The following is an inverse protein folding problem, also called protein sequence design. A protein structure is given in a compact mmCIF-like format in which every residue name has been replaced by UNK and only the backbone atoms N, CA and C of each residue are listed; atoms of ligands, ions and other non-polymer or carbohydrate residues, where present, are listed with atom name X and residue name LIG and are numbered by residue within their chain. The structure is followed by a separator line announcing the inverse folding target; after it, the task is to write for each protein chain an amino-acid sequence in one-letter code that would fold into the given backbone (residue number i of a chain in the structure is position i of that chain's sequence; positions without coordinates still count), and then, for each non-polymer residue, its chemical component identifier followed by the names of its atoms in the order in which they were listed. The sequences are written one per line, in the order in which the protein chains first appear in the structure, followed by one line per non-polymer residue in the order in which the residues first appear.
data_IF_876562150780
#
_entry.id   IF_876562150780
#
_cell.length_a   1.000
_cell.length_b   1.000
_cell.length_c   1.000
_cell.angle_alpha   90.00
_cell.angle_beta   90.00
_cell.angle_gamma   90.00
#
_symmetry.space_group_name_H-M   'P 1'
#
loop_
_entity.id
_entity.type
_entity.pdbx_description
1 polymer ?
#
# COMPACT_ATOMS: atom_id res chain seq x y z
N UNK A 1 -24.47 4.07 53.31
CA UNK A 1 -24.92 2.38 52.82
C UNK A 1 -24.61 2.33 51.64
N UNK A 2 -25.16 3.30 50.62
CA UNK A 2 -25.33 3.91 49.73
C UNK A 2 -23.78 3.71 48.24
N UNK A 3 -23.08 5.13 48.92
CA UNK A 3 -21.95 5.47 48.37
C UNK A 3 -20.64 4.04 49.09
N UNK A 4 -20.90 3.39 50.14
CA UNK A 4 -20.05 2.18 50.15
C UNK A 4 -20.31 1.02 49.27
N UNK A 5 -21.23 0.49 48.56
CA UNK A 5 -21.74 -0.28 47.59
C UNK A 5 -21.39 0.62 45.92
N UNK A 6 -21.57 2.02 45.68
CA UNK A 6 -20.89 1.99 44.70
C UNK A 6 -19.81 2.27 44.54
N UNK A 7 -18.70 2.95 45.68
CA UNK A 7 -17.22 2.59 45.75
C UNK A 7 -17.10 1.09 45.51
N UNK A 8 -17.16 0.04 46.15
CA UNK A 8 -17.11 -1.44 45.46
C UNK A 8 -17.05 -1.79 44.52
N UNK A 9 -18.46 -1.61 43.83
CA UNK A 9 -18.54 -1.75 42.41
C UNK A 9 -17.55 -1.54 41.32
N UNK A 10 -17.62 0.21 42.10
CA UNK A 10 -16.10 1.08 40.55
C UNK A 10 -14.95 -0.22 41.00
N UNK A 11 -14.91 -0.59 42.29
CA UNK A 11 -13.66 -1.35 42.45
C UNK A 11 -13.41 -2.74 41.69
N UNK A 12 -14.33 -3.12 41.65
CA UNK A 12 -14.85 -4.67 41.11
C UNK A 12 -14.27 -4.11 39.47
N UNK A 13 -15.19 -3.73 39.05
CA UNK A 13 -15.12 -3.00 37.43
C UNK A 13 -13.41 -2.32 37.28
N UNK A 14 -13.22 -2.03 38.03
CA UNK A 14 -11.27 -1.26 37.58
C UNK A 14 -10.56 -2.99 38.08
N UNK A 15 -11.09 -3.89 38.92
CA UNK A 15 -10.01 -5.12 38.88
C UNK A 15 -10.59 -5.88 38.12
N UNK A 16 -12.14 -6.07 37.37
CA UNK A 16 -11.90 -6.94 36.28
C UNK A 16 -11.49 -6.44 34.85
N UNK A 17 -11.89 -5.50 34.45
CA UNK A 17 -10.78 -4.46 33.47
C UNK A 17 -9.48 -4.72 33.62
N UNK A 18 -8.83 -4.46 34.67
CA UNK A 18 -7.30 -4.78 34.93
C UNK A 18 -7.15 -6.75 34.80
N UNK A 19 -7.95 -7.21 35.03
CA UNK A 19 -7.80 -8.90 34.76
C UNK A 19 -7.73 -8.88 33.35
N UNK A 20 -9.02 -8.59 32.74
CA UNK A 20 -9.48 -8.79 31.00
C UNK A 20 -7.91 -8.16 30.60
N UNK A 21 -7.50 -6.60 30.88
CA UNK A 21 -6.12 -6.43 30.09
C UNK A 21 -4.67 -7.06 30.81
N UNK A 22 -4.45 -7.99 31.67
CA UNK A 22 -3.92 -9.06 31.78
C UNK A 22 -4.06 -10.36 30.95
N UNK A 23 -5.30 -10.31 30.99
CA UNK A 23 -5.42 -11.86 30.14
C UNK A 23 -4.87 -11.73 28.85
N UNK A 24 -5.24 -10.34 28.40
CA UNK A 24 -4.75 -10.71 26.84
C UNK A 24 -3.47 -10.38 26.51
N UNK A 25 -2.57 -10.86 27.54
CA UNK A 25 -0.89 -10.85 27.95
C UNK A 25 -0.68 -12.33 28.08
N UNK A 26 -1.04 -13.40 26.75
CA UNK A 26 -0.25 -14.28 26.47
C UNK A 26 -0.89 -15.44 25.00
N UNK A 27 -0.42 -14.82 23.86
CA UNK A 27 -0.20 -15.87 23.10
C UNK A 27 0.83 -15.67 22.31
N UNK A 28 2.63 -15.07 23.06
CA UNK A 28 3.22 -15.05 21.83
C UNK A 28 3.23 -16.31 20.77
N UNK A 29 3.08 -16.33 19.90
CA UNK A 29 3.41 -17.34 18.53
C UNK A 29 4.56 -17.81 18.91
N UNK A 30 5.06 -19.14 19.22
CA UNK A 30 6.34 -19.26 18.98
C UNK A 30 7.49 -18.99 18.03
N UNK A 31 8.20 -18.46 17.86
CA UNK A 31 9.54 -18.09 16.50
C UNK A 31 8.85 -16.56 16.66
N UNK A 32 8.38 -15.84 17.26
CA UNK A 32 7.99 -14.10 16.68
C UNK A 32 8.88 -13.22 18.52
N UNK A 33 9.84 -12.71 17.93
CA UNK A 33 10.40 -12.09 18.85
C UNK A 33 9.30 -10.39 18.90
N UNK A 34 8.50 -10.74 20.19
CA UNK A 34 7.99 -9.39 20.37
C UNK A 34 8.64 -8.53 21.87
N UNK A 35 8.49 -7.59 21.38
CA UNK A 35 8.51 -6.31 22.72
C UNK A 35 7.55 -5.91 22.90
N UNK A 36 6.93 -6.25 24.24
CA UNK A 36 5.78 -5.49 24.50
C UNK A 36 5.88 -3.81 25.06
N UNK A 37 5.32 -2.89 24.13
CA UNK A 37 5.39 -1.53 24.78
C UNK A 37 3.91 -0.69 25.11
N UNK A 38 3.77 -0.86 26.28
CA UNK A 38 2.75 0.03 26.52
C UNK A 38 0.96 -0.38 26.10
N UNK A 39 1.13 -1.74 25.61
CA UNK A 39 -0.26 -2.44 24.88
C UNK A 39 0.09 -2.76 23.40
N UNK A 40 1.16 -2.60 22.89
CA UNK A 40 1.29 -3.02 21.28
C UNK A 40 2.32 -4.27 21.62
N UNK A 41 1.86 -5.44 20.48
CA UNK A 41 2.66 -5.88 19.82
C UNK A 41 3.68 -5.53 19.13
N UNK A 42 5.00 -5.80 19.36
CA UNK A 42 5.94 -4.97 18.26
C UNK A 42 6.39 -6.78 17.31
N UNK A 43 6.60 -6.37 16.40
CA UNK A 43 7.22 -7.17 15.33
C UNK A 43 8.04 -7.06 15.00
N UNK A 44 9.96 -7.75 15.18
CA UNK A 44 10.98 -7.10 14.21
C UNK A 44 11.86 -8.17 14.31
N UNK A 45 12.92 -8.49 13.26
CA UNK A 45 13.35 -9.10 12.98
C UNK A 45 12.89 -10.59 13.28
N UNK A 46 11.26 -11.04 12.83
CA UNK A 46 10.55 -12.01 13.25
C UNK A 46 10.96 -13.59 12.19
N UNK A 47 11.56 -14.43 13.05
CA UNK A 47 11.93 -15.80 12.83
C UNK A 47 11.15 -16.16 11.66
N UNK A 48 11.96 -16.84 10.63
CA UNK A 48 11.44 -17.16 9.48
C UNK A 48 10.30 -18.48 9.63
N UNK A 49 8.99 -18.06 9.72
CA UNK A 49 7.80 -19.11 9.56
C UNK A 49 8.39 -20.24 9.02
N UNK A 50 7.42 -21.44 9.59
CA UNK A 50 7.80 -23.04 8.91
C UNK A 50 6.75 -23.07 7.86
N UNK A 51 7.47 -22.75 6.68
CA UNK A 51 6.49 -22.74 5.41
C UNK A 51 6.33 -24.15 4.84
N UNK A 52 5.03 -24.70 5.14
CA UNK A 52 4.94 -26.24 5.07
C UNK A 52 4.90 -25.65 3.26
N UNK A 53 6.28 -26.67 2.68
CA UNK A 53 5.55 -26.51 1.28
C UNK A 53 4.55 -27.30 1.05
N UNK A 54 3.45 -26.80 -0.16
CA UNK A 54 2.60 -27.69 -0.47
C UNK A 54 3.41 -28.47 -2.15
N UNK A 55 3.48 -29.98 -1.81
CA UNK A 55 4.05 -30.51 -2.74
C UNK A 55 3.50 -30.22 -3.86
N UNK A 56 4.25 -29.74 -5.00
CA UNK A 56 3.87 -29.19 -6.06
C UNK A 56 3.64 -28.05 -6.68
N UNK A 57 3.10 -27.14 -7.90
CA UNK A 57 3.45 -25.78 -8.42
C UNK A 57 2.16 -25.40 -7.45
N UNK A 58 2.48 -24.20 -7.06
CA UNK A 58 1.10 -23.16 -6.85
C UNK A 58 0.03 -23.47 -7.89
N UNK A 59 -1.25 -23.50 -6.98
CA UNK A 59 -2.60 -23.64 -7.93
C UNK A 59 -2.66 -22.29 -7.88
N UNK A 60 -3.19 -21.73 -9.02
CA UNK A 60 -3.75 -20.78 -9.38
C UNK A 60 -5.31 -20.36 -9.58
N UNK A 61 -5.90 -19.76 -8.40
CA UNK A 61 -7.44 -19.51 -8.19
C UNK A 61 -8.11 -19.26 -9.71
N UNK A 62 -9.16 -20.32 -9.96
CA UNK A 62 -9.92 -20.11 -11.27
C UNK A 62 -10.38 -18.67 -11.28
N UNK A 63 -10.48 -17.76 -12.10
CA UNK A 63 -11.50 -16.76 -12.31
C UNK A 63 -12.93 -17.03 -12.20
N UNK A 64 -13.32 -16.34 -11.25
CA UNK A 64 -14.93 -17.09 -10.72
C UNK A 64 -15.86 -15.57 -12.13
N UNK A 65 -16.61 -15.92 -12.59
CA UNK A 65 -17.56 -15.59 -13.73
C UNK A 65 -18.20 -13.87 -12.54
N UNK A 66 -18.48 -12.86 -13.39
CA UNK A 66 -19.14 -11.82 -12.59
C UNK A 66 -18.09 -11.23 -11.02
N UNK A 67 -17.13 -11.73 -10.65
CA UNK A 67 -16.07 -11.52 -9.96
C UNK A 67 -14.43 -10.77 -10.30
N UNK A 68 -14.47 -9.36 -9.57
CA UNK A 68 -12.88 -8.86 -9.85
C UNK A 68 -12.17 -10.10 -8.93
N UNK A 69 -11.04 -10.13 -10.04
CA UNK A 69 -9.61 -10.66 -9.70
C UNK A 69 -8.82 -10.22 -8.69
N UNK A 70 -9.14 -8.65 -8.68
CA UNK A 70 -8.17 -8.01 -7.47
C UNK A 70 -8.73 -7.42 -6.40
N UNK A 71 -10.44 -7.38 -6.49
CA UNK A 71 -11.37 -7.06 -5.46
C UNK A 71 -12.24 -7.91 -5.11
N UNK A 72 -12.58 -8.84 -5.41
CA UNK A 72 -13.79 -9.59 -5.23
C UNK A 72 -15.21 -9.13 -5.63
N UNK A 73 -15.02 -7.75 -5.93
CA UNK A 73 -16.15 -7.03 -5.67
C UNK A 73 -17.01 -7.74 -7.33
N UNK A 74 -17.99 -7.18 -7.49
CA UNK A 74 -19.08 -7.42 -8.57
C UNK A 74 -17.92 -6.56 -9.92
N UNK A 75 -17.64 -7.64 -11.02
CA UNK A 75 -17.06 -6.97 -12.22
C UNK A 75 -17.30 -7.92 -13.27
N UNK A 76 -17.19 -6.72 -14.45
CA UNK A 76 -17.78 -8.34 -15.86
C UNK A 76 -16.32 -8.17 -16.65
N UNK A 77 -16.74 -9.36 -16.00
CA UNK A 77 -15.51 -11.16 -16.89
C UNK A 77 -15.53 -10.98 -18.21
N UNK A 78 -16.46 -10.31 -18.84
CA UNK A 78 -15.71 -10.46 -20.50
C UNK A 78 -15.17 -9.11 -21.10
N UNK A 79 -15.15 -8.36 -20.42
CA UNK A 79 -14.12 -7.36 -20.07
C UNK A 79 -12.90 -7.57 -20.46
N UNK A 80 -11.99 -6.81 -21.29
CA UNK A 80 -10.39 -7.28 -21.43
C UNK A 80 -9.87 -6.77 -20.04
N UNK A 81 -9.23 -7.60 -19.37
CA UNK A 81 -8.36 -7.86 -18.20
C UNK A 81 -6.70 -7.13 -18.48
N UNK A 82 -6.83 -6.12 -18.06
CA UNK A 82 -5.39 -5.24 -18.48
C UNK A 82 -5.29 -4.52 -17.48
N UNK A 83 -4.46 -4.80 -16.12
CA UNK A 83 -4.50 -3.66 -15.23
C UNK A 83 -3.60 -2.62 -15.42
N UNK A 84 -3.63 -1.49 -15.17
CA UNK A 84 -2.79 -0.47 -15.08
C UNK A 84 -2.05 -0.08 -14.01
N UNK A 85 -0.59 -0.07 -13.26
CA UNK A 85 0.08 0.18 -12.58
C UNK A 85 0.92 1.82 -12.37
N UNK A 86 0.48 2.36 -11.56
CA UNK A 86 0.65 3.43 -11.70
C UNK A 86 1.91 4.11 -10.76
N UNK A 87 3.34 4.53 -10.82
CA UNK A 87 4.01 5.22 -9.63
C UNK A 87 3.62 6.26 -9.15
N UNK A 88 3.71 6.23 -8.01
CA UNK A 88 2.98 7.48 -7.05
C UNK A 88 4.03 8.01 -6.24
N UNK A 89 4.03 9.40 -6.28
CA UNK A 89 4.81 10.12 -5.19
C UNK A 89 4.18 9.68 -3.87
N UNK A 90 5.20 9.38 -2.68
CA UNK A 90 4.85 9.60 -1.62
C UNK A 90 5.66 10.29 -0.67
N UNK A 91 5.52 11.62 -0.61
CA UNK A 91 6.16 12.79 -0.41
C UNK A 91 6.26 12.89 1.38
N UNK A 92 7.25 13.55 1.97
CA UNK A 92 7.52 12.93 2.99
C UNK A 92 6.25 13.53 4.33
N UNK A 93 6.45 13.53 5.33
CA UNK A 93 4.95 13.42 6.00
C UNK A 93 5.32 15.03 6.95
N UNK A 94 4.72 15.73 7.07
CA UNK A 94 4.99 16.99 8.10
C UNK A 94 5.04 16.57 9.75
N UNK A 95 5.41 17.47 10.96
CA UNK A 95 5.58 17.06 11.92
C UNK A 95 3.67 18.01 12.73
N UNK A 96 3.44 18.92 11.45
CA UNK A 96 1.95 19.64 11.66
C UNK A 96 1.00 19.51 11.27
N UNK A 97 0.49 18.85 11.07
CA UNK A 97 -1.12 19.16 9.67
C UNK A 97 -1.49 20.80 9.54
N UNK A 98 -1.55 20.92 10.45
CA UNK A 98 -1.90 22.72 10.51
C UNK A 98 -1.17 22.99 9.66
N UNK A 99 0.52 23.32 9.52
CA UNK A 99 1.68 23.25 8.48
C UNK A 99 1.90 22.78 7.15
N UNK A 100 0.46 22.07 7.40
CA UNK A 100 0.53 20.99 6.16
C UNK A 100 0.54 21.57 4.77
N UNK A 101 1.62 22.94 4.63
CA UNK A 101 1.91 23.60 3.94
C UNK A 101 2.53 23.90 3.23
N UNK A 102 2.71 24.10 1.89
CA UNK A 102 4.14 23.76 1.47
C UNK A 102 4.62 25.31 1.26
N UNK A 103 6.19 25.14 1.80
CA UNK A 103 7.03 26.22 1.16
C UNK A 103 6.91 27.06 -0.19
N UNK A 104 6.16 26.20 -1.07
CA UNK A 104 6.17 26.59 -2.62
C UNK A 104 4.85 27.70 -2.60
N UNK A 105 4.92 29.05 -3.28
CA UNK A 105 3.78 29.75 -3.65
C UNK A 105 2.79 29.08 -4.30
N UNK A 106 3.15 28.12 -5.27
CA UNK A 106 2.07 27.43 -6.17
C UNK A 106 1.33 26.75 -4.96
N UNK A 107 2.06 25.66 -4.02
CA UNK A 107 1.24 24.93 -3.08
C UNK A 107 -0.02 25.96 -2.17
N UNK A 108 0.47 27.25 -2.23
CA UNK A 108 0.19 28.07 -0.93
C UNK A 108 -1.19 28.61 -2.06
N UNK A 109 -1.23 28.72 -3.23
CA UNK A 109 -2.10 29.12 -4.25
C UNK A 109 -3.20 27.92 -4.42
N UNK A 110 -2.48 26.75 -4.69
CA UNK A 110 -3.40 25.50 -4.54
C UNK A 110 -4.03 25.21 -3.35
N UNK A 111 -3.51 25.73 -2.24
CA UNK A 111 -4.38 25.21 -0.87
C UNK A 111 -5.48 26.70 -0.86
N UNK A 112 -4.89 27.96 -0.98
CA UNK A 112 -6.02 28.89 -0.80
C UNK A 112 -5.42 29.51 0.15
N UNK A 113 -4.36 29.22 1.34
CA UNK A 113 -3.51 29.28 2.49
C UNK A 113 -2.40 30.64 1.99
N UNK A 114 -3.07 31.56 2.73
CA UNK A 114 -2.00 32.67 3.50
C UNK A 114 -1.09 32.56 4.58
N UNK A 115 0.12 32.22 3.45
CA UNK A 115 1.07 32.32 4.79
C UNK A 115 2.43 33.06 4.64
N UNK A 116 3.15 33.25 5.59
CA UNK A 116 4.10 33.88 5.29
C UNK A 116 5.23 32.73 5.43
N UNK A 117 6.18 33.38 4.14
CA UNK A 117 7.12 32.45 3.94
C UNK A 117 8.25 32.01 5.14
N UNK A 118 8.30 33.46 6.30
CA UNK A 118 9.34 33.19 7.09
C UNK A 118 9.05 32.23 8.52
N UNK A 119 7.17 32.25 8.07
CA UNK A 119 7.02 31.29 9.81
C UNK A 119 7.26 29.78 8.96
N UNK A 120 7.00 29.62 7.81
CA UNK A 120 7.39 28.19 7.61
C UNK A 120 8.82 28.03 6.89
N UNK A 121 9.77 28.59 7.18
CA UNK A 121 11.11 28.20 6.82
C UNK A 121 12.21 26.82 7.54
N UNK A 122 11.18 26.75 8.87
CA UNK A 122 12.08 25.69 9.66
C UNK A 122 10.62 24.87 9.52
N UNK A 123 9.89 24.81 8.70
CA UNK A 123 8.51 23.52 8.64
C UNK A 123 8.80 22.42 7.84
N UNK A 124 9.41 21.13 8.44
CA UNK A 124 9.35 20.16 7.09
C UNK A 124 8.18 19.99 6.87
N UNK A 125 7.74 20.77 5.52
CA UNK A 125 5.81 20.13 5.29
C UNK A 125 6.25 18.78 3.83
N UNK A 126 5.54 17.90 3.50
CA UNK A 126 5.02 17.42 3.22
C UNK A 126 4.22 16.38 3.20
N UNK A 127 3.37 16.08 2.61
CA UNK A 127 3.19 14.59 2.57
C UNK A 127 2.56 13.94 1.77
N UNK A 128 2.33 13.31 0.52
CA UNK A 128 1.93 12.66 0.37
C UNK A 128 -0.07 11.96 1.12
N UNK A 129 -0.54 12.74 0.79
CA UNK A 129 -2.22 12.42 1.48
C UNK A 129 -2.47 13.45 2.33
N UNK A 130 -1.74 14.50 2.29
CA UNK A 130 -2.22 16.02 3.32
C UNK A 130 -2.23 17.04 2.64
N UNK A 131 -3.49 17.69 2.47
CA UNK A 131 -4.21 18.67 1.23
C UNK A 131 -3.13 18.66 0.16
N UNK A 132 -3.01 20.01 0.01
CA UNK A 132 -2.59 20.41 -1.72
C UNK A 132 -1.16 19.08 -2.58
N UNK A 133 -1.42 18.51 -1.47
CA UNK A 133 -0.06 16.95 -1.64
C UNK A 133 -0.32 15.86 -1.75
N UNK A 134 -1.84 15.27 -1.21
CA UNK A 134 -2.64 14.58 -1.50
C UNK A 134 -2.58 13.85 -3.16
N UNK A 135 -1.78 12.70 -3.49
CA UNK A 135 -2.21 11.75 -4.62
C UNK A 135 -4.07 12.26 -4.87
N UNK A 136 -3.69 11.83 -5.97
CA UNK A 136 -5.38 11.53 -7.17
C UNK A 136 -5.77 10.37 -7.66
N UNK A 137 -6.49 9.65 -7.62
CA UNK A 137 -6.89 9.08 -8.31
C UNK A 137 -6.68 7.77 -7.28
N UNK A 138 -6.34 7.74 -6.26
CA UNK A 138 -6.00 6.59 -5.08
C UNK A 138 -7.43 5.78 -4.55
N UNK A 139 -8.29 6.47 -4.59
CA UNK A 139 -9.90 5.34 -4.06
C UNK A 139 -10.12 4.83 -5.17
N UNK A 140 -10.02 4.55 -6.28
CA UNK A 140 -9.99 3.91 -7.49
C UNK A 140 -8.79 2.37 -7.54
N UNK A 141 -8.18 2.61 -7.04
CA UNK A 141 -7.14 2.19 -6.64
C UNK A 141 -7.82 0.38 -5.90
N UNK A 142 -7.81 -0.50 -6.88
CA UNK A 142 -7.85 -2.08 -6.27
C UNK A 142 -7.20 -2.66 -5.13
N UNK A 143 -5.68 -2.38 -5.60
CA UNK A 143 -4.91 -2.68 -4.57
C UNK A 143 -3.42 -1.52 -4.58
N UNK A 144 -2.97 -1.19 -2.97
CA UNK A 144 -2.15 -0.29 -3.20
C UNK A 144 -0.79 -0.80 -2.71
N UNK A 145 0.17 -0.80 -3.45
CA UNK A 145 1.90 -1.11 -3.13
C UNK A 145 2.29 -0.42 -2.64
N UNK A 146 3.19 -0.55 -1.06
CA UNK A 146 3.75 0.56 -0.95
C UNK A 146 5.55 -0.38 -0.52
N UNK A 147 6.25 0.62 -1.06
CA UNK A 147 7.84 -0.02 -0.62
C UNK A 147 8.87 0.61 -0.58
N UNK A 148 10.16 0.56 0.21
CA UNK A 148 10.88 1.18 0.27
C UNK A 148 12.14 2.45 -0.77
N UNK A 149 12.20 3.05 -1.31
CA UNK A 149 12.90 3.95 -2.26
C UNK A 149 14.10 3.96 -1.63
N UNK A 150 14.39 4.43 -0.31
CA UNK A 150 15.60 4.56 0.40
C UNK A 150 16.19 3.84 1.40
N UNK A 151 17.47 3.57 1.74
CA UNK A 151 17.49 2.77 3.05
C UNK A 151 17.11 3.33 4.23
N UNK A 152 16.86 4.69 3.98
CA UNK A 152 16.71 5.34 5.32
C UNK A 152 15.35 5.69 6.04
N UNK A 153 13.98 5.57 4.78
CA UNK A 153 12.92 4.62 4.48
C UNK A 153 12.00 5.37 3.89
N UNK A 154 12.64 6.37 2.99
CA UNK A 154 11.54 7.15 2.14
C UNK A 154 11.27 6.01 1.37
N UNK A 155 9.50 5.92 0.99
CA UNK A 155 8.67 4.93 0.30
C UNK A 155 8.31 5.52 -0.45
N UNK A 156 7.82 4.57 -1.60
CA UNK A 156 6.68 4.52 -3.20
C UNK A 156 5.96 3.95 -2.87
N UNK A 157 4.75 4.36 -3.69
CA UNK A 157 3.43 4.06 -3.40
C UNK A 157 3.08 3.56 -5.26
N UNK A 158 2.42 2.23 -5.57
CA UNK A 158 2.21 1.99 -6.38
C UNK A 158 0.54 1.62 -6.72
N UNK A 159 -0.24 2.13 -7.45
CA UNK A 159 -1.40 2.27 -7.45
C UNK A 159 -2.01 1.41 -8.47
N UNK A 160 -2.49 0.22 -8.62
CA UNK A 160 -2.85 -0.69 -9.20
C UNK A 160 -4.37 -0.48 -9.36
N UNK A 161 -5.00 -0.29 -10.84
CA UNK A 161 -5.84 -0.72 -11.24
C UNK A 161 -6.66 -1.45 -11.95
N UNK A 162 -7.85 -2.09 -12.03
CA UNK A 162 -8.37 -3.05 -13.09
C UNK A 162 -9.64 -2.96 -12.76
N UNK A 163 -10.54 -2.49 -11.90
CA UNK A 163 -11.52 -2.59 -12.05
C UNK A 163 -12.42 -0.78 -12.55
N UNK A 164 -12.10 0.01 -12.20
CA UNK A 164 -12.37 1.42 -12.03
C UNK A 164 -12.17 1.38 -13.85
N UNK A 165 -11.18 0.81 -14.70
CA UNK A 165 -11.19 0.83 -15.62
C UNK A 165 -12.12 0.34 -16.70
N UNK A 166 -13.04 -0.46 -15.95
CA UNK A 166 -13.86 -1.35 -16.53
C UNK A 166 -15.36 -0.57 -17.10
N UNK A 167 -15.28 0.87 -16.59
CA UNK A 167 -16.09 1.87 -16.49
C UNK A 167 -15.48 2.63 -17.57
N UNK A 168 -14.89 2.59 -18.55
CA UNK A 168 -14.37 3.17 -19.99
C UNK A 168 -14.09 4.64 -19.57
N UNK A 169 -13.56 5.26 -19.05
CA UNK A 169 -13.81 6.29 -18.55
C UNK A 169 -12.12 6.83 -18.07
N UNK A 170 -11.88 8.42 -18.57
CA UNK A 170 -10.93 9.12 -17.76
C UNK A 170 -10.65 9.21 -16.24
N UNK A 171 -9.39 7.95 -16.03
CA UNK A 171 -8.63 7.49 -15.20
C UNK A 171 -7.64 8.57 -14.09
N UNK A 172 -7.36 9.81 -13.91
CA UNK A 172 -6.18 10.59 -13.70
C UNK A 172 -5.76 9.69 -12.59
N UNK A 173 -4.65 9.77 -12.37
CA UNK A 173 -3.74 9.16 -11.53
C UNK A 173 -2.13 10.22 -11.21
N UNK A 174 -2.17 10.03 -9.81
CA UNK A 174 -0.61 11.43 -9.66
C UNK A 174 -0.55 11.21 -7.93
N UNK A 175 0.34 11.74 -8.03
CA UNK A 175 1.56 12.49 -8.93
C UNK A 175 2.51 11.57 -9.33
N UNK A 176 3.01 11.38 -10.99
CA UNK A 176 3.76 10.33 -11.33
C UNK A 176 4.98 10.45 -10.95
N UNK A 177 6.05 9.06 -10.45
CA UNK A 177 7.29 9.89 -10.40
C UNK A 177 7.90 8.13 -10.74
N UNK A 178 9.05 8.34 -10.39
CA UNK A 178 10.26 7.22 -11.33
C UNK A 178 9.62 5.92 -10.30
N UNK A 179 10.26 4.93 -11.57
CA UNK A 179 10.23 3.16 -11.05
C UNK A 179 11.68 2.89 -10.26
N UNK A 180 11.65 1.99 -9.95
CA UNK A 180 12.87 0.81 -9.58
C UNK A 180 12.76 -0.79 -9.91
N UNK A 181 13.94 -1.11 -9.55
CA UNK A 181 13.68 -2.59 -9.92
C UNK A 181 12.40 -3.54 -9.81
N UNK A 182 12.28 -3.07 -8.48
CA UNK A 182 10.89 -3.86 -7.80
C UNK A 182 9.65 -3.62 -8.17
N UNK A 183 9.58 -2.30 -8.47
CA UNK A 183 8.57 -2.01 -9.58
C UNK A 183 8.59 -2.36 -11.56
N UNK A 184 9.41 -3.37 -11.36
CA UNK A 184 9.24 -4.09 -12.86
C UNK A 184 8.81 -5.50 -12.45
N UNK A 185 9.38 -6.14 -11.38
CA UNK A 185 9.05 -7.43 -11.01
C UNK A 185 7.43 -7.13 -10.54
N UNK A 186 6.87 -6.10 -9.61
CA UNK A 186 5.52 -6.22 -9.53
C UNK A 186 4.42 -5.94 -10.88
N UNK A 187 5.76 -5.51 -12.30
CA UNK A 187 4.32 -5.26 -13.14
C UNK A 187 4.74 -6.47 -13.86
N UNK A 188 5.76 -7.24 -13.94
CA UNK A 188 5.46 -8.86 -13.96
C UNK A 188 4.72 -9.33 -13.14
N UNK A 189 4.39 -9.35 -11.98
CA UNK A 189 3.55 -10.08 -11.72
C UNK A 189 2.36 -9.77 -11.91
N UNK A 190 1.51 -8.80 -12.32
CA UNK A 190 0.12 -8.58 -12.64
C UNK A 190 -0.19 -8.56 -14.23
N UNK A 191 1.24 -8.39 -14.83
CA UNK A 191 1.56 -8.36 -16.74
C UNK A 191 0.63 -7.36 -17.28
N UNK A 192 0.33 -6.44 -16.26
CA UNK A 192 -0.34 -5.25 -17.07
C UNK A 192 0.31 -4.14 -17.74
N UNK A 193 0.45 -3.06 -17.77
CA UNK A 193 0.25 -1.99 -17.64
C UNK A 193 0.89 -1.01 -16.74
N UNK A 194 2.37 -0.22 -17.17
CA UNK A 194 2.89 -0.13 -15.88
C UNK A 194 3.63 1.92 -16.25
N UNK A 195 2.63 3.03 -15.48
CA UNK A 195 3.08 3.94 -15.93
C UNK A 195 4.03 4.77 -14.61
N UNK A 196 4.77 5.50 -15.08
CA UNK A 196 6.01 6.12 -14.08
C UNK A 196 7.00 7.13 -15.01
N UNK A 197 7.87 7.95 -14.38
CA UNK A 197 8.35 9.26 -14.75
C UNK A 197 9.77 8.75 -14.70
N UNK A 198 10.54 7.92 -15.50
CA UNK A 198 12.41 7.77 -15.23
C UNK A 198 12.44 7.07 -13.68
N UNK A 199 13.98 6.38 -14.04
CA UNK A 199 14.54 5.76 -12.87
C UNK A 199 15.95 5.68 -13.32
N UNK A 200 16.57 4.77 -12.59
CA UNK A 200 17.36 4.21 -12.74
C UNK A 200 18.04 3.96 -13.84
N UNK A 201 19.61 4.81 -14.07
CA UNK A 201 20.17 3.78 -15.85
C UNK A 201 21.63 3.80 -15.59
N UNK A 202 22.16 3.44 -14.10
CA UNK A 202 23.07 2.39 -14.02
C UNK A 202 22.75 1.15 -14.39
N UNK A 203 24.54 0.73 -14.89
CA UNK A 203 24.51 -0.88 -15.10
C UNK A 203 24.02 -2.00 -14.63
N UNK A 204 24.18 -2.11 -12.88
CA UNK A 204 23.78 -2.93 -12.42
C UNK A 204 22.27 -2.68 -11.71
N UNK A 205 21.54 -1.31 -12.33
CA UNK A 205 20.31 -1.25 -11.34
C UNK A 205 19.77 -0.18 -13.15
N UNK A 206 19.48 -0.85 -13.69
CA UNK A 206 18.92 -0.27 -14.78
C UNK A 206 17.53 -0.85 -15.50
N UNK A 207 16.45 0.13 -15.01
CA UNK A 207 15.09 -0.10 -15.16
C UNK A 207 14.36 -0.51 -16.32
N UNK A 208 14.42 0.34 -17.47
CA UNK A 208 14.34 0.28 -19.00
C UNK A 208 15.36 -0.51 -19.65
N UNK A 209 16.71 -0.88 -18.95
CA UNK A 209 17.24 -2.35 -19.88
C UNK A 209 16.46 -3.58 -18.99
N UNK A 210 15.67 -3.54 -18.33
CA UNK A 210 15.51 -4.54 -17.05
C UNK A 210 13.78 -5.08 -18.11
N UNK A 211 13.27 -3.79 -18.15
CA UNK A 211 11.67 -3.67 -19.06
C UNK A 211 12.12 -4.50 -20.35
N UNK A 212 13.57 -3.95 -21.43
CA UNK A 212 13.36 -4.15 -22.48
C UNK A 212 13.85 -5.91 -22.68
N UNK A 213 14.46 -6.62 -21.46
CA UNK A 213 15.09 -7.57 -21.36
C UNK A 213 13.98 -8.44 -21.57
N UNK A 214 12.79 -8.12 -20.08
CA UNK A 214 11.61 -9.19 -20.39
C UNK A 214 10.82 -8.85 -20.95
N UNK A 215 10.97 -8.64 -22.24
CA UNK A 215 10.10 -8.13 -23.53
C UNK A 215 9.06 -7.08 -23.13
N UNK A 216 8.71 -6.61 -21.58
CA UNK A 216 7.78 -5.71 -21.49
C UNK A 216 7.92 -4.26 -22.28
N UNK A 217 8.72 -3.92 -23.04
CA UNK A 217 8.18 -2.52 -23.55
C UNK A 217 8.09 -3.27 -25.16
N UNK A 218 8.93 -4.35 -25.90
CA UNK A 218 8.21 -4.96 -26.93
C UNK A 218 6.55 -5.02 -27.40
N UNK A 219 5.89 -5.27 -25.81
CA UNK A 219 4.27 -5.55 -25.52
C UNK A 219 3.87 -4.30 -25.26
N UNK A 220 4.40 -2.86 -25.50
CA UNK A 220 3.84 -2.00 -25.58
C UNK A 220 2.75 -1.25 -24.17
N UNK A 221 3.57 -2.09 -23.50
CA UNK A 221 2.95 -2.00 -21.62
C UNK A 221 3.90 -0.99 -20.69
N UNK A 222 5.08 -0.88 -21.01
CA UNK A 222 5.59 0.56 -20.24
C UNK A 222 5.50 1.50 -20.95
N UNK A 223 5.22 2.56 -20.26
CA UNK A 223 5.20 3.79 -20.47
C UNK A 223 5.78 4.63 -19.41
N UNK A 224 7.11 4.89 -19.85
CA UNK A 224 7.93 6.36 -19.36
C UNK A 224 7.28 7.61 -19.99
N UNK A 225 6.74 8.54 -18.90
CA UNK A 225 5.68 9.56 -19.29
C UNK A 225 6.51 10.38 -19.41
N UNK A 226 7.48 10.84 -19.37
CA UNK A 226 8.22 12.10 -19.98
C UNK A 226 9.15 11.69 -21.21
N UNK A 227 9.19 10.42 -21.61
CA UNK A 227 10.55 9.88 -22.63
C UNK A 227 9.52 9.37 -23.72
N UNK A 228 8.40 8.25 -23.47
CA UNK A 228 7.75 7.54 -24.18
C UNK A 228 6.60 7.71 -24.79
N UNK A 229 5.98 8.66 -23.59
CA UNK A 229 4.24 9.29 -24.47
C UNK A 229 4.68 11.10 -25.06
N UNK A 230 4.31 11.13 -26.13
CA UNK A 230 3.34 12.11 -26.65
C UNK A 230 3.00 13.06 -25.52
N UNK A 231 4.11 14.54 -25.35
CA UNK A 231 3.46 15.48 -24.07
C UNK A 231 1.86 15.81 -24.40
N UNK A 232 0.99 15.38 -23.49
CA UNK A 232 -0.51 15.85 -23.75
C UNK A 232 -1.50 14.54 -23.94
N UNK A 233 -0.51 13.45 -24.49
CA UNK A 233 -1.23 12.26 -24.71
C UNK A 233 -1.90 11.66 -23.78
N UNK A 234 -2.51 11.56 -23.02
CA UNK A 234 -3.25 10.63 -21.99
C UNK A 234 -1.89 11.25 -20.77
N UNK A 235 -1.73 12.26 -20.56
CA UNK A 235 -0.60 12.49 -19.44
C UNK A 235 -0.71 14.71 -19.10
N UNK A 236 -0.89 14.97 -18.38
CA UNK A 236 -0.52 16.23 -18.31
C UNK A 236 0.54 17.04 -16.85
N UNK A 237 0.84 17.87 -16.65
CA UNK A 237 1.26 18.64 -15.12
C UNK A 237 -0.12 19.34 -14.85
N UNK A 238 0.25 19.01 -13.60
CA UNK A 238 -1.53 19.75 -12.68
C UNK A 238 -1.10 20.64 -12.71
N UNK A 239 -1.66 22.13 -12.50
CA UNK A 239 -1.60 23.34 -12.55
C UNK A 239 -1.57 23.73 -10.82
N UNK A 240 -0.92 25.31 -10.59
CA UNK A 240 -0.65 25.00 -9.05
C UNK A 240 -0.27 24.08 -8.47
N UNK A 241 0.34 22.89 -8.78
CA UNK A 241 1.29 22.17 -8.01
C UNK A 241 2.37 21.92 -8.57
N UNK A 242 3.41 22.07 -7.39
CA UNK A 242 4.97 22.62 -8.02
C UNK A 242 5.27 20.73 -8.44
N UNK A 243 6.34 21.13 -9.78
CA UNK A 243 7.04 20.12 -9.95
C UNK A 243 8.22 19.78 -9.04
N UNK A 244 8.68 18.26 -9.28
CA UNK A 244 8.25 17.19 -10.08
C UNK A 244 6.87 16.09 -9.67
N UNK A 245 5.57 17.25 -8.60
CA UNK A 245 5.22 16.23 -7.88
C UNK A 245 3.52 16.65 -8.35
N UNK A 246 3.53 16.76 -9.86
CA UNK A 246 2.51 17.32 -10.39
C UNK A 246 2.38 16.64 -11.89
N UNK A 247 2.91 15.62 -12.15
CA UNK A 247 2.75 14.87 -13.03
C UNK A 247 1.39 13.83 -13.06
N UNK A 248 0.54 14.24 -13.98
CA UNK A 248 -0.84 13.27 -14.21
C UNK A 248 -0.52 12.07 -15.12
N UNK A 249 -1.30 11.26 -15.00
CA UNK A 249 -1.77 10.24 -16.24
C UNK A 249 -3.29 9.74 -16.56
N UNK A 250 -3.69 9.68 -17.16
CA UNK A 250 -5.29 8.48 -17.18
C UNK A 250 -4.80 7.26 -17.63
N UNK A 251 -4.71 6.57 -16.81
CA UNK A 251 -4.84 4.84 -16.38
C UNK A 251 -5.20 4.41 -17.57
N UNK A 252 -6.97 4.50 -17.61
CA UNK A 252 -7.61 4.23 -19.04
C UNK A 252 -7.41 4.38 -20.59
N UNK A 253 -7.01 5.60 -20.46
CA UNK A 253 -6.40 6.36 -22.15
C UNK A 253 -4.95 5.26 -22.38
N UNK A 254 -4.13 5.23 -21.00
CA UNK A 254 -2.95 4.41 -21.15
C UNK A 254 -3.37 2.86 -21.52
N UNK A 255 -4.47 2.20 -20.84
CA UNK A 255 -4.99 0.78 -21.21
C UNK A 255 -5.06 0.86 -22.91
N UNK A 256 -5.82 1.97 -23.11
CA UNK A 256 -5.97 2.03 -24.83
C UNK A 256 -5.35 1.97 -25.73
N UNK A 257 -4.02 2.20 -24.86
CA UNK A 257 -2.41 2.28 -25.78
C UNK A 257 -1.97 0.69 -26.08
N UNK A 258 -2.41 0.10 -25.57
CA UNK A 258 -1.75 -1.93 -25.34
C UNK A 258 -2.33 -2.02 -25.94
N UNK A 259 -1.41 -2.93 -26.99
CA UNK A 259 -2.29 -3.67 -28.08
C UNK A 259 -3.17 -4.65 -28.22
N UNK A 260 -3.85 -4.86 -28.55
CA UNK A 260 -5.49 -5.74 -28.12
C UNK A 260 -4.97 -7.67 -28.25
N UNK A 261 -3.87 -7.74 -29.14
CA UNK A 261 -2.77 -8.79 -29.18
C UNK A 261 -2.26 -9.28 -27.37
N UNK A 262 -1.64 -8.01 -26.69
CA UNK A 262 -1.28 -8.58 -25.52
C UNK A 262 -2.10 -8.61 -24.37
N UNK A 263 -2.27 -9.72 -23.44
CA UNK A 263 -2.94 -10.58 -22.89
C UNK A 263 -2.14 -10.26 -21.48
N UNK A 264 -2.70 -10.25 -20.28
CA UNK A 264 -2.85 -10.00 -18.90
C UNK A 264 -3.26 -11.35 -18.37
N UNK A 265 -2.78 -12.26 -17.83
CA UNK A 265 -3.60 -13.63 -17.26
C UNK A 265 -3.89 -12.97 -15.58
N UNK A 266 -5.11 -13.31 -15.58
CA UNK A 266 -5.64 -12.98 -14.16
C UNK A 266 -4.96 -13.75 -13.17
N UNK A 267 -4.86 -13.26 -11.82
CA UNK A 267 -4.22 -13.88 -11.56
C UNK A 267 -5.10 -13.52 -9.81
N UNK A 268 -6.24 -14.22 -9.60
CA UNK A 268 -7.43 -13.99 -8.38
C UNK A 268 -6.82 -14.38 -6.97
N UNK A 269 -6.88 -13.40 -6.00
CA UNK A 269 -7.11 -13.84 -4.59
C UNK A 269 -8.21 -15.19 -4.53
N UNK A 270 -8.03 -15.42 -3.25
CA UNK A 270 -9.18 -16.17 -2.53
C UNK A 270 -9.94 -14.94 -2.06
N UNK A 271 -11.46 -15.36 -2.41
CA UNK A 271 -12.19 -14.11 -1.51
C UNK A 271 -13.47 -14.98 -0.30
N UNK A 272 -14.04 -13.90 0.11
CA UNK A 272 -14.83 -14.57 1.32
C UNK A 272 -16.40 -13.57 1.51
N UNK A 273 -17.22 -13.62 1.75
CA UNK A 273 -18.28 -12.38 2.39
C UNK A 273 -18.00 -12.92 3.86
N UNK A 274 -17.39 -13.56 4.10
CA UNK A 274 -17.63 -13.81 5.69
C UNK A 274 -16.31 -14.26 6.61
N UNK A 275 -15.40 -13.02 6.61
CA UNK A 275 -14.11 -13.68 7.15
C UNK A 275 -14.30 -14.86 8.51
N UNK A 276 -13.22 -15.44 8.18
CA UNK A 276 -12.96 -16.78 8.70
C UNK A 276 -11.90 -16.47 10.35
N UNK A 277 -11.78 -15.34 9.76
CA UNK A 277 -10.43 -14.92 11.26
C UNK A 277 -11.16 -14.40 12.00
N UNK A 278 -11.60 -14.89 13.26
CA UNK A 278 -13.08 -14.67 14.34
C UNK A 278 -11.64 -14.80 15.89
N UNK A 279 -12.72 -15.39 16.76
CA UNK A 279 -12.39 -15.64 18.00
C UNK A 279 -11.26 -16.85 17.98
N UNK A 280 -9.68 -16.54 18.36
CA UNK A 280 -8.86 -17.01 18.27
C UNK A 280 -7.25 -16.04 17.22
N UNK A 281 -7.82 -15.19 16.56
CA UNK A 281 -6.60 -14.53 16.56
C UNK A 281 -6.77 -13.49 17.18
N UNK A 282 -5.94 -12.64 17.55
CA UNK A 282 -5.44 -11.33 17.89
C UNK A 282 -5.70 -10.54 17.54
N UNK A 283 -6.38 -9.43 18.00
CA UNK A 283 -7.16 -7.99 17.98
C UNK A 283 -6.16 -7.17 17.47
N UNK A 284 -6.54 -6.33 16.47
CA UNK A 284 -5.16 -5.31 16.00
C UNK A 284 -5.96 -4.50 15.26
N UNK A 285 -6.33 -3.58 15.96
CA UNK A 285 -7.30 -1.93 15.50
C UNK A 285 -6.46 -1.18 14.80
N UNK A 286 -5.15 -1.07 15.86
CA UNK A 286 -4.24 0.21 15.21
C UNK A 286 -2.74 -1.04 14.96
N UNK A 287 -2.30 -0.47 13.87
CA UNK A 287 -1.58 -0.88 13.13
C UNK A 287 -0.21 0.09 12.74
N UNK A 288 1.65 -0.18 13.09
CA UNK A 288 2.07 0.88 12.67
C UNK A 288 3.64 0.41 12.18
N UNK A 289 3.58 0.84 10.48
CA UNK A 289 4.62 0.34 10.04
C UNK A 289 6.40 1.47 9.98
N UNK A 290 6.95 0.92 10.97
CA UNK A 290 8.21 2.33 10.81
C UNK A 290 9.19 1.35 9.84
N UNK A 291 9.02 2.53 8.77
CA UNK A 291 9.82 2.30 7.70
C UNK A 291 11.70 2.88 7.55
N UNK A 292 11.66 3.49 9.27
CA UNK A 292 12.95 3.75 9.55
C UNK A 292 13.50 5.16 8.93
N UNK A 293 12.35 5.53 8.86
CA UNK A 293 12.25 7.47 8.85
C UNK A 293 11.47 7.94 9.50
N UNK A 294 12.33 9.09 10.74
CA UNK A 294 11.17 9.75 11.63
C UNK A 294 9.69 10.15 11.39
N UNK A 295 10.24 10.63 9.63
CA UNK A 295 8.89 11.02 9.11
C UNK A 295 7.67 9.72 8.47
N UNK A 296 8.29 8.94 8.22
CA UNK A 296 7.70 7.69 7.29
C UNK A 296 7.15 6.41 8.29
N UNK A 297 5.96 7.01 8.43
CA UNK A 297 5.09 5.78 9.11
C UNK A 297 3.80 5.85 8.41
N UNK A 298 3.25 5.13 8.32
CA UNK A 298 2.25 3.97 7.81
C UNK A 298 1.48 3.22 9.01
N UNK A 299 0.66 4.30 8.94
CA UNK A 299 -0.44 4.07 10.24
C UNK A 299 -1.78 3.73 9.94
N UNK A 300 -2.58 2.47 10.25
CA UNK A 300 -3.90 1.94 9.54
C UNK A 300 -4.61 1.92 11.14
N UNK A 301 -5.98 2.52 10.99
CA UNK A 301 -6.72 2.76 11.94
C UNK A 301 -7.86 1.80 11.83
N UNK A 302 -8.50 0.14 12.18
CA UNK A 302 -9.70 -0.53 12.20
C UNK A 302 -10.75 0.66 12.01
N UNK A 303 -12.00 0.90 11.33
CA UNK A 303 -13.02 1.15 11.65
C UNK A 303 -14.20 -0.62 11.61
N UNK A 304 -14.62 -0.89 12.61
CA UNK A 304 -15.27 -1.86 12.84
C UNK A 304 -17.10 -1.75 11.97
N UNK A 305 -17.52 -0.75 12.11
CA UNK A 305 -18.63 -0.25 11.26
C UNK A 305 -18.55 -0.58 10.24
N UNK A 306 -17.36 -0.06 9.55
CA UNK A 306 -17.42 -0.12 8.06
C UNK A 306 -16.32 -1.50 7.58
N UNK A 307 -16.17 -2.03 8.46
CA UNK A 307 -15.34 -2.87 8.24
C UNK A 307 -13.94 -2.84 7.67
N UNK A 308 -12.69 -1.67 7.91
CA UNK A 308 -12.29 -0.77 6.87
C UNK A 308 -11.26 -0.77 7.68
N UNK A 309 -9.78 -0.96 7.65
CA UNK A 309 -8.38 -0.25 7.96
C UNK A 309 -8.64 1.07 7.33
N UNK A 310 -8.77 2.52 7.84
CA UNK A 310 -8.68 3.34 7.48
C UNK A 310 -6.90 4.22 7.61
N UNK A 311 -6.26 4.64 6.23
CA UNK A 311 -4.86 4.71 6.17
C UNK A 311 -4.70 6.19 6.90
N UNK A 312 -3.48 6.26 7.82
CA UNK A 312 -2.46 7.81 7.99
C UNK A 312 -1.22 7.29 7.73
N UNK A 313 -1.05 8.94 7.79
CA UNK A 313 0.61 9.11 7.59
C UNK A 313 0.87 9.67 8.73
N UNK A 314 1.82 9.29 9.78
CA UNK A 314 1.75 9.30 11.18
C UNK A 314 0.36 9.46 11.92
N UNK A 315 0.15 10.45 12.08
CA UNK A 315 -1.04 11.13 13.07
C UNK A 315 -2.36 11.68 12.18
N UNK A 316 -1.67 11.89 10.49
CA UNK A 316 -2.27 12.63 9.80
C UNK A 316 -3.45 11.64 8.81
N UNK A 317 -4.47 11.89 8.37
CA UNK A 317 -5.21 11.00 7.72
C UNK A 317 -5.08 11.00 6.03
N UNK A 318 -4.38 10.06 5.85
CA UNK A 318 -3.83 9.59 4.60
C UNK A 318 -5.23 10.12 3.23
N UNK A 319 -5.42 11.30 2.68
CA UNK A 319 -6.08 11.93 1.84
C UNK A 319 -5.74 11.48 0.35
N UNK A 320 -6.62 11.54 -0.57
CA UNK A 320 -6.72 11.64 -2.05
C UNK A 320 -7.57 12.04 -2.90
N UNK A 321 -7.38 12.80 -3.83
CA UNK A 321 -8.63 13.56 -4.42
C UNK A 321 -8.93 12.26 -6.01
N UNK A 322 -9.99 13.12 -6.20
CA UNK A 322 -10.71 12.12 -7.14
C UNK A 322 -10.37 12.38 -8.27
N UNK A 323 -9.98 13.77 -8.55
CA UNK A 323 -8.87 13.37 -9.80
C UNK A 323 -8.03 14.58 -10.15
N UNK A 324 -7.13 15.12 -10.60
CA UNK A 324 -5.70 15.64 -10.75
C UNK A 324 -6.05 17.00 -11.29
N UNK A 325 -7.43 16.97 -11.87
CA UNK A 325 -8.08 18.99 -11.91
C UNK A 325 -8.88 19.56 -10.98
N UNK A 326 -9.62 18.05 -10.28
CA UNK A 326 -10.80 18.80 -9.48
C UNK A 326 -9.89 18.40 -8.04
N UNK A 327 -9.30 19.56 -7.56
CA UNK A 327 -8.06 19.22 -6.35
C UNK A 327 -8.82 20.11 -5.00
N UNK A 328 -10.14 20.16 -5.15
CA UNK A 328 -10.92 20.79 -4.07
C UNK A 328 -11.17 20.10 -2.34
N UNK A 329 -10.84 20.33 -1.30
CA UNK A 329 -10.65 19.90 -0.22
C UNK A 329 -11.99 19.08 0.02
N UNK A 330 -13.55 19.32 -0.74
CA UNK A 330 -14.44 18.32 -0.45
C UNK A 330 -14.72 17.44 -1.02
N UNK A 331 -13.79 17.44 -2.40
CA UNK A 331 -13.63 15.87 -2.79
C UNK A 331 -12.07 15.04 -2.80
N UNK A 332 -11.84 15.00 -1.55
CA UNK A 332 -10.99 14.34 -0.69
C UNK A 332 -11.69 13.37 0.32
N UNK A 333 -11.53 11.89 -0.24
CA UNK A 333 -11.26 10.89 0.87
C UNK A 333 -10.05 10.28 1.26
N UNK A 334 -10.46 9.55 2.83
CA UNK A 334 -9.45 8.82 3.15
C UNK A 334 -9.02 7.47 2.93
N UNK A 335 -8.06 7.42 2.45
CA UNK A 335 -7.69 6.09 1.74
C UNK A 335 -7.90 5.22 2.71
N UNK A 336 -8.53 3.94 2.32
CA UNK A 336 -9.09 2.60 3.49
C UNK A 336 -9.27 1.45 2.46
N UNK A 337 -8.96 0.40 3.37
CA UNK A 337 -8.55 -1.06 2.80
C UNK A 337 -9.64 -1.87 3.58
N UNK A 338 -9.99 -3.02 2.73
CA UNK A 338 -10.82 -4.11 3.88
C UNK A 338 -9.40 -5.04 3.89
N UNK A 339 -8.35 -5.33 3.34
CA UNK A 339 -7.11 -6.04 3.83
C UNK A 339 -6.25 -5.33 4.16
N UNK A 340 -4.94 -5.34 4.57
CA UNK A 340 -3.50 -4.70 5.07
C UNK A 340 -2.88 -5.51 5.37
N UNK A 341 -1.93 -6.36 4.18
CA UNK A 341 -0.85 -7.26 4.05
C UNK A 341 1.00 -6.90 4.37
N UNK A 342 1.46 -6.75 4.92
CA UNK A 342 2.48 -6.67 5.21
C UNK A 342 3.68 -7.74 5.01
N UNK A 343 3.71 -7.99 3.72
CA UNK A 343 4.84 -8.45 2.71
C UNK A 343 6.57 -8.92 3.03
N UNK A 344 6.98 -9.32 4.05
CA UNK A 344 8.49 -9.48 4.59
C UNK A 344 9.40 -9.58 3.47
N UNK A 345 10.25 -8.42 2.82
CA UNK A 345 10.82 -8.84 1.36
C UNK A 345 12.21 -8.45 2.12
N UNK A 346 13.32 -8.74 1.24
CA UNK A 346 14.42 -8.32 1.67
C UNK A 346 14.96 -7.29 0.58
N UNK A 347 15.91 -6.59 0.95
CA UNK A 347 16.11 -5.39 0.11
C UNK A 347 17.55 -5.47 -0.28
N UNK A 348 18.44 -5.82 -1.21
CA UNK A 348 19.89 -5.38 -1.63
C UNK A 348 19.55 -4.27 -2.25
N UNK A 349 20.91 -3.48 -1.34
CA UNK A 349 21.95 -2.54 -1.76
C UNK A 349 22.97 -2.48 -2.58
N UNK A 350 22.66 -2.18 -4.47
CA UNK A 350 23.16 -2.44 -5.12
C UNK A 350 24.95 -1.57 -4.88
N UNK A 351 26.06 -2.23 -4.95
CA UNK A 351 27.67 -1.10 -4.47
C UNK A 351 27.20 -0.06 -3.39
N UNK A 352 26.30 -0.54 -2.23
CA UNK A 352 26.00 0.31 -1.32
C UNK A 352 25.01 1.10 -1.46
N UNK A 353 24.54 1.50 -2.58
CA UNK A 353 23.91 2.87 -2.91
C UNK A 353 22.89 2.46 -1.95
N UNK A 354 22.29 3.87 -1.18
CA UNK A 354 21.11 4.13 -0.15
C UNK A 354 20.12 4.36 -0.95
N UNK A 355 19.95 4.85 -2.14
CA UNK A 355 18.92 5.62 -2.83
C UNK A 355 18.34 4.46 -4.37
N UNK A 356 19.14 3.08 -4.00
CA UNK A 356 18.77 2.18 -4.74
C UNK A 356 18.68 0.54 -4.49
N UNK A 357 17.69 0.68 -3.78
CA UNK A 357 17.05 -0.53 -2.99
C UNK A 357 16.63 -1.52 -4.17
N UNK A 358 17.07 -3.04 -4.45
CA UNK A 358 16.77 -4.00 -4.97
C UNK A 358 15.86 -4.38 -4.29
N UNK A 359 14.65 -4.79 -4.26
CA UNK A 359 13.52 -5.48 -3.30
C UNK A 359 13.69 -6.95 -4.11
N UNK A 360 13.36 -7.84 -3.13
CA UNK A 360 13.62 -9.37 -3.46
C UNK A 360 12.37 -9.79 -3.23
N UNK A 361 11.22 -9.84 -3.89
CA UNK A 361 9.84 -10.50 -4.18
C UNK A 361 9.48 -11.45 -4.66
N UNK A 362 10.74 -12.23 -5.35
CA UNK A 362 10.48 -13.82 -5.89
C UNK A 362 11.06 -14.58 -4.83
N UNK A 363 10.26 -15.98 -4.68
CA UNK A 363 10.55 -16.93 -3.48
C UNK A 363 9.36 -17.04 -2.45
N UNK A 364 10.20 -16.79 -1.17
CA UNK A 364 8.73 -16.68 -0.09
C UNK A 364 9.58 -15.64 1.19
N UNK A 365 8.37 -15.41 1.88
CA UNK A 365 8.93 -14.80 3.03
C UNK A 365 7.68 -14.78 4.32
N UNK A 366 8.01 -14.50 5.22
CA UNK A 366 6.82 -14.52 6.03
C UNK A 366 6.26 -13.21 5.54
N UNK A 367 4.97 -12.99 5.91
CA UNK A 367 3.73 -12.31 5.78
C UNK A 367 3.23 -11.77 7.47
N UNK A 368 2.50 -10.75 7.55
CA UNK A 368 1.80 -10.52 8.63
C UNK A 368 0.81 -9.60 8.00
N UNK A 369 -0.37 -10.19 8.51
CA UNK A 369 -1.78 -10.18 7.88
C UNK A 369 -3.01 -9.65 8.06
N UNK A 370 -3.60 -8.58 7.97
CA UNK A 370 -4.57 -7.64 9.11
C UNK A 370 -5.84 -8.10 7.87
N UNK A 371 -6.88 -8.79 8.69
CA UNK A 371 -8.35 -8.59 7.83
C UNK A 371 -9.54 -8.83 9.03
N UNK A 372 -10.47 -7.85 9.35
CA UNK A 372 -11.68 -8.03 9.89
C UNK A 372 -10.93 -7.56 11.41
N UNK A 373 -10.41 -6.47 11.57
CA UNK A 373 -9.44 -5.96 12.61
C UNK A 373 -8.94 -7.55 13.70
N UNK A 374 -8.35 -8.21 13.06
CA UNK A 374 -7.61 -9.29 13.53
C UNK A 374 -6.14 -9.29 12.88
N UNK A 375 -5.22 -10.01 13.70
CA UNK A 375 -3.69 -10.20 13.06
C UNK A 375 -3.40 -11.97 12.75
N UNK A 376 -3.34 -12.39 11.67
CA UNK A 376 -2.92 -13.37 10.77
C UNK A 376 -1.26 -13.47 10.61
N UNK A 377 -1.10 -14.15 11.62
CA UNK A 377 0.36 -14.30 11.21
C UNK A 377 0.55 -15.30 10.07
N UNK A 378 1.51 -14.96 8.94
CA UNK A 378 1.63 -16.13 7.82
C UNK A 378 2.79 -15.79 7.29
N UNK A 379 2.70 -16.16 5.81
CA UNK A 379 4.16 -16.48 4.82
C UNK A 379 3.46 -16.25 3.53
N UNK A 380 4.69 -15.60 2.62
CA UNK A 380 4.12 -15.52 0.96
C UNK A 380 4.89 -16.60 0.19
N UNK A 381 4.71 -16.95 -0.82
CA UNK A 381 5.45 -17.75 -2.01
C UNK A 381 4.91 -16.80 -3.33
N UNK A 382 5.89 -16.95 -3.88
CA UNK A 382 6.05 -16.36 -5.55
C UNK A 382 6.82 -17.21 -6.20
N UNK A 383 6.50 -17.97 -6.57
CA UNK A 383 7.46 -19.32 -7.90
C UNK A 383 8.46 -18.61 -8.94
N UNK A 384 8.26 -17.41 -9.76
CA UNK A 384 9.14 -16.87 -10.81
C UNK A 384 8.50 -15.54 -10.81
N UNK A 385 8.84 -14.95 -11.72
CA UNK A 385 8.88 -13.11 -12.01
C UNK A 385 7.52 -12.86 -12.57
N UNK A 386 6.74 -13.67 -13.38
CA UNK A 386 5.51 -13.60 -13.69
C UNK A 386 4.68 -14.61 -12.82
N UNK A 387 5.02 -14.87 -11.85
CA UNK A 387 3.69 -15.45 -11.06
C UNK A 387 3.15 -14.71 -9.85
N UNK A 388 1.87 -15.15 -9.47
CA UNK A 388 1.61 -14.25 -8.29
C UNK A 388 1.91 -14.43 -7.31
N UNK A 389 1.82 -13.66 -6.38
CA UNK A 389 2.52 -13.90 -4.91
C UNK A 389 1.12 -14.61 -4.46
N UNK A 390 1.21 -15.46 -3.98
CA UNK A 390 0.19 -16.05 -2.93
C UNK A 390 0.34 -16.10 -1.25
N UNK A 391 -0.73 -15.61 -0.80
CA UNK A 391 -0.57 -15.73 0.93
C UNK A 391 -0.95 -16.57 1.81
N UNK A 392 -0.36 -17.44 2.83
CA UNK A 392 -0.85 -18.30 3.10
C UNK A 392 -1.07 -18.23 4.55
N UNK A 393 -2.17 -18.54 5.81
CA UNK A 393 -1.96 -18.47 7.00
C UNK A 393 -0.62 -19.76 8.18
N UNK A 394 -0.42 -19.72 8.82
CA UNK A 394 0.79 -20.53 9.64
C UNK A 394 0.25 -22.02 9.41
N UNK A 395 -0.78 -22.49 9.19
CA UNK A 395 -1.62 -23.53 8.98
C UNK A 395 -1.33 -24.61 7.85
N UNK A 396 -0.87 -23.17 6.27
CA UNK A 396 -1.08 -23.70 5.09
C UNK A 396 -1.72 -23.33 4.51
N UNK A 397 -2.75 -22.51 4.77
CA UNK A 397 -3.86 -22.03 4.38
C UNK A 397 -3.76 -21.11 3.41
N UNK A 398 -4.62 -21.13 2.19
CA UNK A 398 -4.43 -19.66 1.80
C UNK A 398 -5.37 -18.65 2.27
N UNK A 399 -4.63 -17.71 2.05
CA UNK A 399 -5.76 -16.36 2.88
C UNK A 399 -7.05 -16.25 1.99
N UNK A 400 -7.93 -16.21 2.80
CA UNK A 400 -9.35 -15.72 2.53
C UNK A 400 -9.30 -13.67 2.70
N UNK A 401 -9.26 -13.51 1.64
CA UNK A 401 -9.55 -11.80 1.68
C UNK A 401 -10.46 -11.05 1.56
N UNK A 402 -11.51 -10.11 2.37
CA UNK A 402 -12.60 -9.66 3.15
C UNK A 402 -12.68 -8.94 0.89
N UNK A 403 -13.62 -8.89 0.73
CA UNK A 403 -13.86 -8.25 -0.68
C UNK A 403 -13.86 -6.78 -0.49
N UNK A 404 -13.20 -5.95 -1.71
CA UNK A 404 -12.71 -5.10 -1.32
C UNK A 404 -10.93 -4.63 -1.30
N UNK A 405 -10.94 -3.49 -1.61
CA UNK A 405 -9.45 -2.89 -1.67
C UNK A 405 -8.39 -3.45 -0.83
N UNK A 406 -7.20 -3.51 -1.18
CA UNK A 406 -6.46 -4.18 -0.32
C UNK A 406 -4.99 -3.35 -0.23
N UNK A 407 -4.45 -3.14 0.39
CA UNK A 407 -3.25 -2.27 0.86
C UNK A 407 -1.82 -3.70 1.17
N UNK A 408 -0.94 -3.42 0.13
CA UNK A 408 0.40 -4.40 0.63
C UNK A 408 1.75 -3.66 0.72
N UNK A 409 1.99 -4.23 1.96
CA UNK A 409 3.66 -3.53 2.14
C UNK A 409 4.52 -4.36 1.66
N UNK A 410 5.83 -3.85 0.84
CA UNK A 410 6.82 -4.41 0.58
C UNK A 410 7.54 -3.97 1.99
N UNK A 411 7.90 -4.92 3.29
CA UNK A 411 8.62 -4.27 4.18
C UNK A 411 9.81 -4.76 4.42
N UNK A 412 10.79 -4.26 5.06
CA UNK A 412 11.59 -5.06 5.37
C UNK A 412 11.74 -5.77 6.70
N UNK A 413 12.44 -7.19 6.84
CA UNK A 413 12.43 -7.87 7.98
C UNK A 413 12.76 -7.29 9.01
N UNK A 414 13.70 -6.57 9.03
CA UNK A 414 14.58 -6.19 10.25
C UNK A 414 13.77 -5.06 10.48
N UNK A 415 12.96 -4.25 10.01
CA UNK A 415 11.62 -2.69 10.38
C UNK A 415 10.77 -3.34 11.23
N UNK A 416 10.12 -2.46 11.68
CA UNK A 416 9.41 -2.56 13.04
C UNK A 416 7.77 -2.17 12.85
N UNK A 417 7.31 -3.22 13.11
CA UNK A 417 5.89 -3.39 12.90
C UNK A 417 5.27 -3.44 13.77
N UNK A 418 4.17 -2.49 14.33
CA UNK A 418 3.59 -2.59 15.87
C UNK A 418 1.69 -2.74 15.16
N UNK A 419 1.66 -3.50 16.77
CA UNK A 419 -0.16 -3.30 16.22
C UNK A 419 -0.62 -3.44 17.60
N UNK A 420 -2.01 -3.07 17.85
CA UNK A 420 -2.73 -3.11 19.81
C UNK A 420 -4.07 -3.09 18.98
N UNK A 421 -4.52 -3.84 20.26
CA UNK A 421 -6.11 -4.01 20.20
C UNK A 421 -6.84 -2.11 20.94
N UNK A 422 -6.26 -1.58 21.19
CA UNK A 422 -6.81 -0.26 21.27
C UNK A 422 -6.28 0.75 20.01
N UNK A 423 -7.54 1.51 19.83
CA UNK A 423 -7.83 2.57 18.73
C UNK A 423 -7.17 3.56 19.38
#
# INVERSE_FOLDING_TARGET
MKKVVSLLLTVVLLMSCASAMAAAKKTSTPNVYTMETEGYVVLQNVEDRKITPKDGELDINPLIEGESPTTGMPYDTDMRYMPIIVQISNSEATETVEAGMSYSAAEKMARGLELDRADNKDQKVSSAGIGARAPWGGQYADIVYEGILYRDGVTRISFVYSDALADEMELTAGPVRSARLGHVRLREEWQGGIAFCGGPKAESNNVIAMFKELGATAKGVVFDVETSLKKGLFNHRVKGVMAPDNLSVDAYGLQTLIPEETVATPHPFLFTDVSPYTDGYELAYSINLDWGHKSWISHFVYDAENNLYLRYSGEAPYMTFAAADDREEDNMEQLSFSNVIIQRVEYEYVNNNRIMPDMQSIGKGNADIFIGGRYIPGYWVREAIDSPTVFFDDNGNEIQLTRGKTFIAHFPPERRLTYSAAQ
#
